data_IF_113420791660
#
_entry.id   IF_113420791660
#
_cell.length_a   1.000
_cell.length_b   1.000
_cell.length_c   1.000
_cell.angle_alpha   90.00
_cell.angle_beta   90.00
_cell.angle_gamma   90.00
#
_symmetry.space_group_name_H-M   'P 1'
#
loop_
_entity.id
_entity.type
_entity.pdbx_description
1 polymer ?
#
# COMPACT_ATOMS: atom_id res chain seq x y z
N UNK A 1 -13.16 35.99 -57.17
CA UNK A 1 -11.88 35.76 -56.54
C UNK A 1 -12.15 34.72 -54.80
N UNK A 2 -11.85 33.77 -54.95
CA UNK A 2 -12.20 32.81 -54.20
C UNK A 2 -11.09 32.11 -52.91
N UNK A 3 -11.59 32.38 -51.76
CA UNK A 3 -10.17 31.95 -50.89
C UNK A 3 -10.24 30.36 -50.67
N UNK A 4 -9.09 29.59 -50.84
CA UNK A 4 -9.06 28.33 -50.60
C UNK A 4 -9.08 28.23 -49.11
N UNK A 5 -9.58 27.82 -48.08
CA UNK A 5 -9.80 27.02 -46.49
C UNK A 5 -9.42 25.79 -46.41
N UNK A 6 -8.46 25.40 -44.89
CA UNK A 6 -8.30 24.33 -44.70
C UNK A 6 -9.88 23.95 -44.49
N UNK A 7 -10.23 22.59 -44.79
CA UNK A 7 -11.71 21.72 -45.07
C UNK A 7 -11.60 21.36 -43.25
N UNK A 8 -10.72 20.98 -42.44
CA UNK A 8 -10.88 20.78 -41.24
C UNK A 8 -9.58 21.28 -40.39
N UNK A 9 -9.31 22.18 -39.48
CA UNK A 9 -8.52 23.13 -38.68
C UNK A 9 -8.47 22.50 -37.09
N UNK A 10 -7.79 21.88 -36.72
CA UNK A 10 -7.49 21.57 -35.25
C UNK A 10 -6.47 22.52 -34.48
N UNK A 11 -6.45 22.38 -33.60
CA UNK A 11 -5.25 22.50 -32.00
C UNK A 11 -4.98 21.66 -31.35
N UNK A 12 -3.64 20.98 -31.28
CA UNK A 12 -3.44 20.48 -31.09
C UNK A 12 -2.40 20.91 -29.41
N UNK A 13 -3.00 20.26 -28.28
CA UNK A 13 -2.04 21.12 -27.12
C UNK A 13 -1.72 19.90 -25.99
N UNK A 14 -0.97 19.73 -25.19
CA UNK A 14 -0.38 19.11 -24.42
C UNK A 14 -0.92 19.46 -23.30
N UNK A 15 -1.33 18.12 -22.57
CA UNK A 15 -2.36 18.15 -21.17
C UNK A 15 -1.35 18.00 -20.38
N UNK A 16 -0.02 17.84 -20.44
CA UNK A 16 0.56 18.23 -19.21
C UNK A 16 1.50 19.21 -19.53
N UNK A 17 2.04 20.16 -17.93
CA UNK A 17 2.87 21.36 -18.35
C UNK A 17 4.28 20.66 -18.02
N UNK A 18 5.21 20.68 -19.04
CA UNK A 18 6.36 20.34 -19.37
C UNK A 18 7.43 20.73 -20.06
N UNK A 19 8.85 21.05 -20.42
CA UNK A 19 9.87 21.82 -21.14
C UNK A 19 9.86 21.35 -22.22
N UNK A 20 9.48 21.96 -23.71
CA UNK A 20 9.54 21.21 -24.54
C UNK A 20 10.92 20.68 -25.16
N UNK A 21 11.25 19.76 -25.62
CA UNK A 21 12.45 18.85 -25.37
C UNK A 21 12.96 19.08 -27.29
N UNK A 22 11.75 18.42 -27.66
CA UNK A 22 12.22 18.02 -29.36
C UNK A 22 10.44 17.99 -29.82
N UNK A 23 10.99 18.91 -31.40
CA UNK A 23 9.60 18.99 -32.12
C UNK A 23 10.43 18.45 -33.37
N UNK A 24 9.43 17.42 -33.77
CA UNK A 24 9.60 16.49 -35.13
C UNK A 24 9.58 16.83 -36.48
N UNK A 25 8.49 18.05 -36.22
CA UNK A 25 7.76 18.20 -37.47
C UNK A 25 8.25 19.32 -37.53
N UNK A 26 8.20 20.00 -38.95
CA UNK A 26 8.47 21.79 -39.14
C UNK A 26 6.55 21.63 -40.52
N UNK A 27 6.16 23.24 -40.39
CA UNK A 27 5.60 23.74 -41.60
C UNK A 27 5.33 23.28 -42.65
N UNK A 28 4.32 22.48 -42.67
CA UNK A 28 4.29 22.37 -43.93
C UNK A 28 4.26 20.69 -43.97
N UNK A 29 4.66 19.81 -42.86
CA UNK A 29 4.63 18.08 -43.06
C UNK A 29 3.18 17.58 -43.16
N UNK A 30 3.57 16.82 -43.89
CA UNK A 30 1.94 15.85 -43.87
C UNK A 30 2.52 14.32 -42.62
N UNK A 31 1.38 15.08 -41.70
CA UNK A 31 1.29 13.74 -40.73
C UNK A 31 0.23 12.97 -40.38
N UNK A 32 0.56 11.77 -39.74
CA UNK A 32 -0.65 10.46 -39.71
C UNK A 32 -1.21 10.77 -38.25
N UNK A 33 -2.24 10.26 -38.23
CA UNK A 33 -3.33 9.82 -37.19
C UNK A 33 -1.49 9.13 -35.73
N UNK A 34 -1.50 9.55 -34.91
CA UNK A 34 -0.51 8.82 -34.10
C UNK A 34 0.80 8.94 -33.98
N UNK A 35 1.20 9.86 -34.96
CA UNK A 35 2.37 11.07 -35.08
C UNK A 35 2.80 11.40 -34.07
N UNK A 36 4.15 11.49 -33.49
CA UNK A 36 4.74 11.79 -32.23
C UNK A 36 5.12 13.54 -32.64
N UNK A 37 4.58 14.50 -33.03
CA UNK A 37 5.03 15.88 -33.47
C UNK A 37 5.74 16.44 -32.34
N UNK A 38 5.83 16.22 -31.29
CA UNK A 38 6.73 16.80 -30.23
C UNK A 38 6.99 15.81 -28.83
N UNK A 39 8.32 15.92 -28.24
CA UNK A 39 8.82 15.19 -27.55
C UNK A 39 8.88 16.07 -26.05
N UNK A 40 7.73 15.89 -24.40
CA UNK A 40 7.91 17.05 -23.71
C UNK A 40 8.94 15.65 -22.78
N UNK A 41 10.03 17.22 -22.46
CA UNK A 41 11.12 16.54 -21.33
C UNK A 41 10.32 16.63 -20.06
N UNK A 42 10.19 15.92 -19.48
CA UNK A 42 8.95 15.18 -18.25
C UNK A 42 9.95 14.55 -16.88
N UNK A 43 11.60 15.06 -16.70
CA UNK A 43 12.14 14.63 -15.91
C UNK A 43 11.00 14.52 -14.57
N UNK A 44 10.84 15.79 -14.37
CA UNK A 44 10.35 15.77 -12.79
C UNK A 44 9.15 14.84 -12.66
N UNK A 45 8.48 14.58 -14.11
CA UNK A 45 7.22 13.09 -13.83
C UNK A 45 8.12 12.06 -13.54
N UNK A 46 9.22 11.54 -14.18
CA UNK A 46 10.14 10.74 -13.93
C UNK A 46 10.49 10.39 -12.40
N UNK A 47 10.65 11.37 -11.89
CA UNK A 47 11.23 11.69 -10.78
C UNK A 47 10.13 11.21 -9.60
N UNK A 48 9.20 11.85 -9.80
CA UNK A 48 7.89 11.64 -8.67
C UNK A 48 7.40 10.74 -9.33
N UNK A 49 7.56 9.56 -10.30
CA UNK A 49 7.17 8.42 -10.46
C UNK A 49 7.74 7.42 -9.79
N UNK A 50 9.40 7.61 -10.06
CA UNK A 50 10.48 6.98 -9.13
C UNK A 50 10.33 6.54 -7.28
N UNK A 51 9.96 8.62 -6.74
CA UNK A 51 9.28 8.31 -5.29
C UNK A 51 8.09 7.66 -5.01
N UNK A 52 7.01 7.91 -6.51
CA UNK A 52 5.99 7.29 -6.15
C UNK A 52 6.25 5.83 -5.84
N UNK A 53 6.78 4.99 -6.66
CA UNK A 53 7.46 3.22 -6.59
C UNK A 53 8.02 2.82 -5.88
N UNK A 54 9.13 3.86 -4.89
CA UNK A 54 9.58 3.91 -4.28
C UNK A 54 9.01 3.85 -2.31
N UNK A 55 7.99 4.50 -2.61
CA UNK A 55 6.80 4.81 -1.15
C UNK A 55 6.11 3.44 -1.11
N UNK A 56 5.83 3.17 -2.58
CA UNK A 56 4.91 2.09 -2.94
C UNK A 56 5.69 1.09 -2.33
N UNK A 57 6.12 0.35 -2.75
CA UNK A 57 7.34 -0.58 -2.13
C UNK A 57 7.89 -0.42 -0.60
N UNK A 58 7.87 0.67 -0.04
CA UNK A 58 8.63 0.72 2.11
C UNK A 58 7.24 0.65 2.49
N UNK A 59 5.77 0.83 1.85
CA UNK A 59 4.67 0.32 2.21
C UNK A 59 4.35 -1.08 2.29
N UNK A 60 4.43 -1.45 0.93
CA UNK A 60 4.10 -3.11 0.96
C UNK A 60 5.45 -3.89 2.01
N UNK A 61 6.61 -3.44 2.46
CA UNK A 61 7.32 -4.27 3.11
C UNK A 61 6.94 -3.67 4.33
N UNK A 62 6.11 -2.24 5.01
CA UNK A 62 5.93 -2.35 6.27
C UNK A 62 4.71 -3.22 7.03
N UNK A 63 3.47 -3.10 5.56
CA UNK A 63 2.45 -3.80 5.55
C UNK A 63 2.79 -5.38 5.74
N UNK A 64 3.73 -6.02 5.22
CA UNK A 64 4.61 -7.51 5.65
C UNK A 64 4.99 -7.73 6.72
N UNK A 65 5.64 -6.62 7.31
CA UNK A 65 5.87 -6.61 8.60
C UNK A 65 4.67 -6.57 9.81
N UNK A 66 3.94 -5.69 9.43
CA UNK A 66 2.55 -5.77 10.65
C UNK A 66 1.89 -7.18 10.48
N UNK A 67 1.94 -7.94 9.12
CA UNK A 67 1.51 -9.37 9.12
C UNK A 67 2.24 -10.07 10.01
N UNK A 68 3.56 -10.25 9.77
CA UNK A 68 4.75 -11.00 10.47
C UNK A 68 4.30 -10.71 12.11
N UNK A 69 3.77 -9.62 12.37
CA UNK A 69 3.70 -9.46 14.03
C UNK A 69 2.62 -9.42 14.25
N UNK A 70 1.76 -9.51 13.42
CA UNK A 70 0.19 -10.23 13.68
C UNK A 70 0.44 -12.24 13.69
N UNK A 71 1.54 -12.79 13.11
CA UNK A 71 1.40 -13.83 13.16
C UNK A 71 2.03 -14.08 14.28
N UNK A 72 2.71 -13.42 14.97
CA UNK A 72 4.10 -13.37 16.58
C UNK A 72 2.70 -13.62 17.58
N UNK A 73 1.71 -12.79 17.47
CA UNK A 73 0.90 -12.58 18.39
C UNK A 73 -0.24 -13.30 18.34
N UNK A 74 -0.36 -13.70 16.85
CA UNK A 74 -1.88 -15.22 17.06
C UNK A 74 -0.72 -16.32 17.88
N UNK A 75 0.26 -16.48 18.00
CA UNK A 75 1.39 -17.47 18.30
C UNK A 75 1.17 -17.24 19.97
N UNK A 76 1.40 -16.23 20.37
CA UNK A 76 1.62 -15.88 21.69
C UNK A 76 0.09 -15.73 22.44
N UNK A 77 -1.14 -15.57 21.40
CA UNK A 77 -2.22 -15.71 22.21
C UNK A 77 -3.08 -16.91 22.27
N UNK A 78 -2.79 -18.17 20.99
CA UNK A 78 -2.86 -19.51 21.15
C UNK A 78 -2.12 -20.17 22.16
N UNK A 79 -0.32 -20.13 22.79
CA UNK A 79 0.01 -19.98 23.98
C UNK A 79 -0.23 -20.30 24.95
N UNK A 80 -0.81 -18.83 24.64
CA UNK A 80 -1.93 -18.40 26.62
C UNK A 80 -3.26 -19.20 26.86
N UNK A 81 -3.56 -19.36 25.32
CA UNK A 81 -5.17 -19.90 25.85
C UNK A 81 -4.77 -21.86 25.83
N UNK A 82 -3.91 -22.18 25.73
CA UNK A 82 -3.61 -23.52 25.85
C UNK A 82 -2.85 -23.53 27.15
N UNK A 83 -2.24 -22.63 27.55
CA UNK A 83 -1.86 -22.64 29.10
C UNK A 83 -2.69 -22.41 30.17
N UNK A 84 -3.88 -21.51 29.84
CA UNK A 84 -5.16 -21.28 30.69
C UNK A 84 -6.23 -22.64 30.50
N UNK A 85 -6.26 -23.90 29.59
CA UNK A 85 -6.95 -24.64 29.31
C UNK A 85 -5.99 -25.80 30.59
N UNK A 86 -4.99 -25.59 30.20
CA UNK A 86 -3.96 -26.82 31.22
C UNK A 86 -4.13 -26.33 32.94
N UNK A 87 -4.11 -24.67 32.69
CA UNK A 87 -4.35 -24.47 34.59
C UNK A 87 -6.03 -24.84 34.70
N UNK A 88 -6.69 -24.14 33.91
CA UNK A 88 -8.24 -24.65 34.38
C UNK A 88 -8.41 -26.30 35.32
N UNK A 89 -7.57 -26.92 34.22
CA UNK A 89 -7.99 -28.93 34.52
C UNK A 89 -6.96 -28.92 35.74
N UNK A 90 -5.76 -28.28 35.89
CA UNK A 90 -5.16 -28.08 37.03
C UNK A 90 -5.89 -27.79 38.57
N UNK A 91 -7.06 -26.70 38.21
CA UNK A 91 -7.68 -25.81 39.56
C UNK A 91 -8.88 -27.17 39.76
N UNK A 92 -9.82 -27.38 38.50
CA UNK A 92 -10.24 -29.02 39.03
C UNK A 92 -9.38 -29.70 40.11
N UNK A 93 -8.40 -30.30 39.80
CA UNK A 93 -8.18 -31.09 40.12
C UNK A 93 -7.34 -30.57 42.02
N UNK A 94 -7.63 -29.16 42.11
CA UNK A 94 -7.10 -28.60 43.01
C UNK A 94 -5.35 -28.51 43.63
N UNK A 95 -5.01 -28.40 42.33
CA UNK A 95 -3.14 -28.55 42.53
C UNK A 95 -3.10 -26.89 42.38
N UNK A 96 -3.69 -26.30 41.55
CA UNK A 96 -3.32 -24.96 41.65
C UNK A 96 -4.17 -23.72 42.66
N UNK A 97 -3.35 -22.83 43.12
CA UNK A 97 -4.37 -21.73 43.68
C UNK A 97 -5.41 -20.66 42.71
N UNK A 98 -7.10 -20.76 43.01
CA UNK A 98 -7.24 -19.55 42.65
C UNK A 98 -6.76 -18.17 41.99
N UNK A 99 -6.01 -18.05 42.59
CA UNK A 99 -5.19 -16.33 42.41
C UNK A 99 -3.96 -16.40 41.29
N UNK A 100 -3.12 -17.66 40.78
CA UNK A 100 -2.83 -18.10 39.82
C UNK A 100 -3.25 -18.97 38.65
N UNK A 101 -4.63 -18.64 38.39
CA UNK A 101 -5.66 -18.75 37.78
C UNK A 101 -6.15 -17.99 37.05
N UNK A 102 -6.52 -17.00 38.04
CA UNK A 102 -7.01 -15.46 37.54
C UNK A 102 -5.64 -14.83 36.77
N UNK A 103 -4.47 -14.88 37.55
CA UNK A 103 -3.34 -14.42 36.67
C UNK A 103 -2.89 -14.85 35.19
N UNK A 104 -3.62 -16.16 34.78
CA UNK A 104 -3.39 -16.41 33.41
C UNK A 104 -4.26 -16.08 32.43
N UNK A 105 -5.81 -16.01 33.00
CA UNK A 105 -7.25 -15.24 32.79
C UNK A 105 -6.41 -14.29 32.15
N UNK A 106 -5.73 -13.36 33.01
CA UNK A 106 -5.62 -12.11 32.80
C UNK A 106 -4.29 -11.76 31.27
N UNK A 107 -3.18 -12.57 31.64
CA UNK A 107 -2.39 -12.70 30.58
C UNK A 107 -3.11 -13.21 29.08
N UNK A 108 -4.15 -14.31 29.14
CA UNK A 108 -4.68 -14.81 28.27
C UNK A 108 -5.44 -13.69 27.65
N UNK A 109 -6.11 -12.26 28.14
CA UNK A 109 -6.90 -11.89 27.83
C UNK A 109 -6.08 -10.20 27.10
N UNK A 110 -4.75 -10.49 27.32
CA UNK A 110 -4.04 -8.84 27.57
C UNK A 110 -3.54 -9.89 26.17
N UNK A 111 -3.05 -10.98 25.96
CA UNK A 111 -3.12 -11.65 24.13
C UNK A 111 -3.73 -11.50 23.10
N UNK A 112 -5.28 -11.94 23.53
CA UNK A 112 -5.92 -11.04 22.99
C UNK A 112 -6.05 -9.50 22.19
N UNK A 113 -6.56 -8.89 23.50
CA UNK A 113 -6.40 -8.06 23.40
C UNK A 113 -5.04 -7.53 22.19
N UNK A 114 -4.25 -7.75 22.27
CA UNK A 114 -2.53 -7.28 21.58
C UNK A 114 -2.87 -8.14 20.14
N UNK A 115 -3.29 -9.16 20.09
CA UNK A 115 -4.04 -9.08 18.46
C UNK A 115 -5.04 -8.78 17.85
N UNK A 116 -5.88 -8.65 18.71
CA UNK A 116 -7.14 -7.47 18.01
C UNK A 116 -6.10 -6.09 17.66
N UNK A 117 -5.82 -5.74 18.29
CA UNK A 117 -5.16 -4.14 18.10
C UNK A 117 -4.31 -4.50 16.77
N UNK A 118 -2.97 -5.37 16.92
CA UNK A 118 -2.73 -6.06 15.75
C UNK A 118 -3.19 -5.95 14.54
N UNK A 119 -4.54 -6.81 14.64
CA UNK A 119 -5.23 -6.81 13.20
C UNK A 119 -5.95 -5.57 12.71
N UNK A 120 -6.47 -4.55 13.86
CA UNK A 120 -6.94 -3.25 13.78
C UNK A 120 -5.43 -2.57 12.69
N UNK A 121 -5.18 -2.75 13.13
CA UNK A 121 -3.64 -1.34 12.86
C UNK A 121 -3.56 -2.01 10.91
N UNK A 122 -3.71 -3.28 10.46
CA UNK A 122 -3.22 -3.70 9.26
C UNK A 122 -4.36 -3.55 8.39
N UNK A 123 -5.87 -3.37 9.04
CA UNK A 123 -6.52 -3.33 8.59
C UNK A 123 -7.18 -1.57 7.95
N UNK A 124 -6.38 -0.84 8.26
CA UNK A 124 -6.79 0.31 8.60
C UNK A 124 -5.47 1.41 7.56
#
# INVERSE_FOLDING_TARGET
PGLLGATNQVVVTARIQAFLAEVRVDRNDEVKTGDVLATLNATELEYQLAAAVANDRAAAESVREAELERDRLAIAAGTAQADLGRRKLLLAGKSISKSEFDLVEGTQKQAEAALARATVTIER
#
